data_IF_750200381375
#
_entry.id   IF_750200381375
#
_cell.length_a   1.000
_cell.length_b   1.000
_cell.length_c   1.000
_cell.angle_alpha   90.00
_cell.angle_beta   90.00
_cell.angle_gamma   90.00
#
_symmetry.space_group_name_H-M   'P 1'
#
loop_
_entity.id
_entity.type
_entity.pdbx_description
1 polymer ?
#
# COMPACT_ATOMS: atom_id res chain seq x y z
N UNK A 1 -0.78 -16.66 -40.11
CA UNK A 1 -1.01 -14.86 -38.76
C UNK A 1 -0.93 -15.20 -37.49
N UNK A 2 0.74 -15.56 -36.97
CA UNK A 2 1.07 -15.77 -35.70
C UNK A 2 0.58 -15.19 -34.63
N UNK A 3 -0.54 -14.87 -33.62
CA UNK A 3 -0.47 -14.11 -33.01
C UNK A 3 0.45 -14.06 -31.63
N UNK A 4 1.53 -13.48 -31.52
CA UNK A 4 2.41 -13.14 -30.79
C UNK A 4 1.25 -13.06 -29.10
N UNK A 5 1.82 -13.86 -28.64
CA UNK A 5 1.14 -13.82 -27.10
C UNK A 5 2.17 -13.90 -26.11
N UNK A 6 2.09 -12.63 -26.27
CA UNK A 6 3.18 -12.02 -25.37
C UNK A 6 2.52 -11.72 -23.92
N UNK A 7 2.88 -12.79 -23.05
CA UNK A 7 2.19 -12.75 -21.78
C UNK A 7 3.02 -11.74 -20.73
N UNK A 8 2.56 -10.47 -20.93
CA UNK A 8 2.94 -9.58 -20.38
C UNK A 8 2.38 -9.68 -18.72
N UNK A 9 2.62 -10.58 -17.90
CA UNK A 9 1.88 -10.44 -16.40
C UNK A 9 1.83 -9.26 -15.49
N UNK A 10 1.91 -8.29 -16.26
CA UNK A 10 2.07 -7.03 -15.67
C UNK A 10 0.50 -6.37 -16.25
N UNK A 11 0.71 -6.48 -17.25
CA UNK A 11 -0.50 -5.74 -17.56
C UNK A 11 -2.06 -6.38 -17.12
N UNK A 12 -2.33 -7.69 -16.53
CA UNK A 12 -3.39 -8.64 -15.98
C UNK A 12 -3.53 -7.17 -14.51
N UNK A 13 -2.55 -6.69 -13.72
CA UNK A 13 -2.72 -6.32 -12.85
C UNK A 13 -3.27 -5.24 -12.29
N UNK A 14 -4.26 -4.85 -11.85
CA UNK A 14 -4.86 -4.39 -11.61
C UNK A 14 -4.58 -3.35 -10.92
N UNK A 15 -3.99 -1.98 -11.43
CA UNK A 15 -3.69 -0.91 -11.01
C UNK A 15 -4.34 -0.43 -9.65
N UNK A 16 -3.62 0.29 -8.85
CA UNK A 16 -3.82 1.07 -7.67
C UNK A 16 -4.76 2.13 -8.47
N UNK A 17 -5.69 2.42 -7.44
CA UNK A 17 -6.68 3.47 -7.25
C UNK A 17 -5.38 5.27 -7.06
N UNK A 18 -5.64 5.88 -7.65
CA UNK A 18 -4.88 7.08 -8.07
C UNK A 18 -5.32 8.08 -6.68
N UNK A 19 -5.00 9.07 -6.55
CA UNK A 19 -5.91 10.46 -5.44
C UNK A 19 -6.95 10.59 -6.11
N UNK A 20 -6.74 10.78 -7.07
CA UNK A 20 -7.79 11.76 -8.46
C UNK A 20 -8.85 10.56 -8.13
N UNK A 21 -8.70 9.11 -8.54
CA UNK A 21 -9.78 8.64 -8.81
C UNK A 21 -10.43 8.40 -7.34
N UNK A 22 -9.84 8.24 -6.14
CA UNK A 22 -10.51 8.51 -4.95
C UNK A 22 -11.11 9.54 -4.66
N UNK A 23 -10.72 11.15 -4.94
CA UNK A 23 -11.71 11.67 -4.61
C UNK A 23 -12.65 11.97 -5.47
N UNK A 24 -12.62 11.69 -7.09
CA UNK A 24 -13.86 11.34 -7.64
C UNK A 24 -14.69 10.61 -7.15
N UNK A 25 -14.71 9.18 -6.33
CA UNK A 25 -15.29 8.31 -5.69
C UNK A 25 -16.07 9.17 -4.50
N UNK A 26 -15.21 10.24 -3.80
CA UNK A 26 -16.04 10.85 -2.78
C UNK A 26 -16.96 11.78 -2.91
N UNK A 27 -16.86 12.77 -4.15
CA UNK A 27 -17.64 13.72 -4.84
C UNK A 27 -18.78 13.41 -5.11
N UNK A 28 -18.79 12.17 -5.89
CA UNK A 28 -19.61 11.44 -6.31
C UNK A 28 -20.51 10.72 -5.37
N UNK A 29 -19.71 10.34 -4.23
CA UNK A 29 -20.86 9.60 -3.00
C UNK A 29 -21.17 11.31 -2.60
N UNK A 30 -20.75 12.17 -2.97
CA UNK A 30 -21.36 13.17 -2.00
C UNK A 30 -22.94 13.69 -2.76
N UNK A 31 -22.71 13.57 -3.92
CA UNK A 31 -23.56 14.08 -4.74
C UNK A 31 -24.74 12.90 -4.65
N UNK A 32 -24.97 11.88 -3.70
CA UNK A 32 -26.04 10.96 -3.58
C UNK A 32 -26.01 9.90 -4.28
N UNK A 33 -24.68 9.25 -5.92
CA UNK A 33 -24.75 8.49 -6.29
C UNK A 33 -24.49 6.94 -5.56
N UNK A 34 -25.32 6.01 -5.73
CA UNK A 34 -24.78 5.05 -5.44
C UNK A 34 -23.81 4.16 -5.30
N UNK A 35 -22.82 3.28 -4.46
CA UNK A 35 -21.77 2.69 -4.86
C UNK A 35 -21.63 1.83 -5.87
N UNK A 36 -22.99 1.55 -6.81
CA UNK A 36 -22.76 0.70 -7.33
C UNK A 36 -22.88 1.43 -9.14
N UNK A 37 -23.72 2.41 -8.75
CA UNK A 37 -23.02 3.51 -9.88
C UNK A 37 -21.81 4.07 -10.50
N UNK A 38 -21.18 4.66 -8.39
CA UNK A 38 -20.00 5.10 -8.65
C UNK A 38 -18.83 3.78 -9.42
N UNK A 39 -19.07 2.75 -9.16
CA UNK A 39 -18.31 1.84 -9.81
C UNK A 39 -18.26 1.81 -11.18
N UNK A 40 -19.67 1.52 -11.43
CA UNK A 40 -19.58 1.52 -13.22
C UNK A 40 -18.92 2.89 -13.78
N UNK A 41 -18.97 4.10 -13.31
CA UNK A 41 -18.92 5.14 -13.50
C UNK A 41 -16.99 4.78 -13.79
N UNK A 42 -16.51 4.59 -12.79
CA UNK A 42 -14.88 4.37 -12.52
C UNK A 42 -14.07 2.95 -12.96
N UNK A 43 -14.92 2.29 -13.28
CA UNK A 43 -14.66 1.03 -14.01
C UNK A 43 -13.83 0.22 -13.09
N UNK A 44 -14.44 0.48 -11.54
CA UNK A 44 -13.73 -0.09 -10.61
C UNK A 44 -15.16 -1.11 -9.57
N UNK A 45 -14.56 -2.32 -8.57
CA UNK A 45 -15.25 -3.23 -8.22
C UNK A 45 -15.97 -2.05 -7.14
N UNK A 46 -17.46 -2.73 -7.19
CA UNK A 46 -18.28 -1.90 -5.67
C UNK A 46 -17.66 -1.84 -4.53
N UNK A 47 -16.91 -3.19 -4.16
CA UNK A 47 -15.98 -3.48 -2.83
C UNK A 47 -14.87 -2.35 -2.73
N UNK A 48 -14.49 -2.01 -3.54
CA UNK A 48 -13.12 -0.96 -4.10
C UNK A 48 -13.83 0.47 -3.27
N UNK A 49 -14.79 0.80 -4.07
CA UNK A 49 -15.57 1.91 -4.04
C UNK A 49 -16.02 2.52 -2.51
N UNK A 50 -16.70 1.04 -1.37
CA UNK A 50 -17.01 0.94 -0.23
C UNK A 50 -15.84 1.17 0.61
N UNK A 51 -15.13 0.85 0.22
CA UNK A 51 -14.00 0.77 1.03
C UNK A 51 -13.00 2.13 0.96
N UNK A 52 -12.91 2.88 -0.17
CA UNK A 52 -12.85 4.27 -0.08
C UNK A 52 -13.69 5.03 0.74
N UNK A 53 -14.93 4.94 0.53
CA UNK A 53 -16.36 5.77 1.36
C UNK A 53 -15.91 5.21 2.80
N UNK A 54 -15.52 4.20 3.52
CA UNK A 54 -15.31 3.48 4.55
C UNK A 54 -14.29 4.52 5.16
N UNK A 55 -13.16 4.28 4.53
CA UNK A 55 -12.06 5.38 4.75
C UNK A 55 -11.55 6.42 5.40
N UNK A 56 -12.85 7.16 4.88
CA UNK A 56 -13.19 8.32 4.51
C UNK A 56 -13.88 8.99 5.74
N UNK A 57 -15.51 7.93 6.04
CA UNK A 57 -15.58 8.04 7.08
C UNK A 57 -15.41 7.90 8.31
N UNK A 58 -14.40 7.12 8.13
CA UNK A 58 -13.72 6.81 9.59
C UNK A 58 -12.51 7.05 9.95
N UNK A 59 -11.77 7.63 9.28
CA UNK A 59 -10.32 8.66 9.28
C UNK A 59 -10.47 10.16 8.64
N UNK A 60 -11.15 10.33 7.74
CA UNK A 60 -11.55 11.53 7.23
C UNK A 60 -9.83 11.57 6.13
N UNK A 61 -9.33 10.65 5.69
CA UNK A 61 -8.52 10.53 4.82
C UNK A 61 -8.77 9.18 3.59
N UNK A 62 -8.17 9.99 2.10
CA UNK A 62 -8.31 8.83 1.23
C UNK A 62 -7.10 8.08 1.22
N UNK A 63 -5.44 8.79 1.44
CA UNK A 63 -4.45 8.34 1.66
C UNK A 63 -4.67 6.81 2.56
N UNK A 64 -3.57 6.38 1.85
CA UNK A 64 -3.32 4.50 2.16
C UNK A 64 -2.05 4.89 3.43
N UNK A 65 -2.41 4.22 4.01
CA UNK A 65 -1.59 3.57 5.47
C UNK A 65 -0.26 3.39 5.25
N UNK A 66 0.93 4.74 5.63
CA UNK A 66 2.24 3.57 5.53
C UNK A 66 2.25 2.71 5.95
N UNK A 67 2.80 2.00 5.23
CA UNK A 67 3.40 0.26 5.58
C UNK A 67 4.30 0.41 6.88
N UNK A 68 3.76 0.17 7.91
CA UNK A 68 4.89 -0.06 9.46
C UNK A 68 5.40 -1.46 8.90
N UNK A 69 6.81 -1.50 8.80
CA UNK A 69 7.47 -3.04 8.55
C UNK A 69 6.76 -3.53 10.34
N UNK A 70 7.53 -4.81 10.11
CA UNK A 70 7.39 -5.65 11.70
C UNK A 70 8.38 -4.42 12.71
N UNK A 71 7.91 -3.90 14.06
CA UNK A 71 8.55 -3.63 14.86
C UNK A 71 9.32 -4.13 15.05
N UNK A 72 10.60 -2.90 15.10
CA UNK A 72 12.10 -3.18 15.82
C UNK A 72 12.19 -4.52 16.91
N UNK A 73 12.74 -5.43 17.34
CA UNK A 73 12.96 -6.05 18.59
C UNK A 73 14.34 -5.35 19.37
N UNK A 74 15.49 -4.47 18.69
CA UNK A 74 16.34 -4.03 19.52
C UNK A 74 15.56 -1.78 19.24
N UNK A 75 16.61 -1.40 20.44
CA UNK A 75 16.33 -0.09 20.32
C UNK A 75 17.34 0.48 19.33
N UNK A 76 17.66 1.77 19.13
CA UNK A 76 18.26 2.70 18.66
C UNK A 76 19.58 2.60 19.20
N UNK A 77 20.22 2.45 20.61
CA UNK A 77 21.42 2.43 21.22
C UNK A 77 21.96 0.99 21.10
N UNK A 78 21.39 -0.02 21.32
CA UNK A 78 21.38 -1.35 21.11
C UNK A 78 21.74 -1.66 19.61
N UNK A 79 21.54 -0.46 18.37
CA UNK A 79 21.93 -1.10 17.21
C UNK A 79 23.19 -0.47 17.04
N UNK A 80 23.45 0.87 18.13
CA UNK A 80 24.73 1.20 17.65
C UNK A 80 25.90 0.97 18.47
N UNK A 81 25.17 -0.03 19.74
CA UNK A 81 26.13 -0.78 20.60
C UNK A 81 26.03 -2.18 19.73
N UNK A 82 25.52 -3.26 18.84
CA UNK A 82 25.93 -3.88 17.98
C UNK A 82 26.93 -3.70 17.22
N UNK A 83 26.67 -2.60 15.95
CA UNK A 83 27.64 -2.22 15.17
C UNK A 83 28.98 -1.45 15.48
N UNK A 84 29.19 -1.26 16.83
CA UNK A 84 30.18 -0.61 17.52
C UNK A 84 31.03 -2.36 17.80
N UNK A 85 30.54 -2.62 18.60
CA UNK A 85 31.00 -4.22 18.86
C UNK A 85 31.25 -5.04 17.45
N UNK A 86 30.27 -5.12 16.29
CA UNK A 86 30.92 -5.85 15.34
C UNK A 86 32.32 -4.95 14.53
N UNK A 87 32.35 -3.38 14.45
CA UNK A 87 33.52 -2.99 13.94
C UNK A 87 34.55 -3.08 14.71
N UNK A 88 34.59 -2.85 16.30
CA UNK A 88 36.10 -3.21 16.99
C UNK A 88 36.31 -4.90 17.16
N UNK A 89 35.61 -5.70 17.09
CA UNK A 89 35.97 -7.05 17.23
C UNK A 89 35.56 -7.54 16.01
N UNK A 90 36.11 -7.08 14.63
CA UNK A 90 36.17 -7.66 13.62
C UNK A 90 36.51 -8.91 13.07
N UNK A 91 37.35 -9.09 13.74
CA UNK A 91 38.63 -10.55 13.42
C UNK A 91 38.57 -11.53 14.90
N UNK A 92 37.90 -10.65 16.23
CA UNK A 92 37.52 -12.09 17.30
C UNK A 92 36.78 -12.73 16.96
N UNK A 93 37.35 -14.24 16.92
CA UNK A 93 36.98 -15.54 16.81
C UNK A 93 36.56 -15.94 18.08
N UNK A 94 34.63 -15.66 18.27
CA UNK A 94 34.85 -16.28 19.97
C UNK A 94 34.62 -17.60 20.38
N UNK A 95 35.45 -18.05 20.74
CA UNK A 95 35.46 -19.86 21.04
C UNK A 95 34.48 -19.56 22.14
N UNK A 96 33.81 -20.49 22.01
CA UNK A 96 32.32 -20.93 23.12
C UNK A 96 32.93 -21.48 23.93
#
# INVERSE_FOLDING_TARGET
MEIENDGNLNAARRKQLTIDEKAKILVLNAQGKTEHQIALEIGRNRSTVSRVIARWRNSQTIKRKHGTGLVRKTTPEQDNDIVTYALNNRFEIIES
#
